data_IF_802559921610
#
_entry.id   IF_802559921610
#
_cell.length_a   1.000
_cell.length_b   1.000
_cell.length_c   1.000
_cell.angle_alpha   90.00
_cell.angle_beta   90.00
_cell.angle_gamma   90.00
#
_symmetry.space_group_name_H-M   'P 1'
#
loop_
_entity.id
_entity.type
_entity.pdbx_description
1 polymer ?
#
# COMPACT_ATOMS: atom_id res chain seq x y z
N UNK A 1 -2.00 -16.52 15.40
CA UNK A 1 -0.29 -15.31 16.13
C UNK A 1 -0.94 -14.24 16.92
N UNK A 2 -1.04 -13.80 18.01
CA UNK A 2 -1.65 -12.33 18.65
C UNK A 2 -0.50 -11.46 18.13
N UNK A 3 -0.73 -10.56 17.37
CA UNK A 3 0.21 -9.51 16.73
C UNK A 3 0.21 -8.36 17.70
N UNK A 4 0.86 -7.95 18.58
CA UNK A 4 0.79 -6.84 18.96
C UNK A 4 2.07 -5.55 18.77
N UNK A 5 1.78 -4.39 18.50
CA UNK A 5 2.92 -3.40 18.14
C UNK A 5 4.16 -3.52 18.41
N UNK A 6 5.37 -3.21 18.27
CA UNK A 6 6.63 -3.44 18.80
C UNK A 6 7.29 -2.08 18.82
N UNK A 7 7.30 -1.19 19.38
CA UNK A 7 7.98 -0.01 18.85
C UNK A 7 9.00 0.68 19.77
N UNK A 8 9.89 0.93 19.06
CA UNK A 8 11.10 1.64 19.82
C UNK A 8 11.33 3.45 18.73
N UNK A 9 11.24 4.06 19.50
CA UNK A 9 11.33 5.49 18.75
C UNK A 9 10.24 5.27 17.72
N UNK A 10 10.68 6.02 16.77
CA UNK A 10 10.31 6.33 14.86
C UNK A 10 10.20 4.95 14.32
N UNK A 11 10.73 3.68 15.25
CA UNK A 11 10.74 2.27 14.44
C UNK A 11 9.73 1.40 14.91
N UNK A 12 9.02 0.66 14.07
CA UNK A 12 7.64 -0.25 14.74
C UNK A 12 8.47 -2.07 13.81
N UNK A 13 8.59 -2.55 14.70
CA UNK A 13 9.26 -4.18 14.12
C UNK A 13 8.32 -5.18 13.96
N UNK A 14 7.23 -5.01 13.83
CA UNK A 14 6.10 -5.58 13.53
C UNK A 14 4.39 -4.98 12.53
N UNK A 15 4.42 -5.79 11.37
CA UNK A 15 2.91 -4.87 10.76
C UNK A 15 2.03 -6.34 11.07
N UNK A 16 0.44 -5.38 11.09
CA UNK A 16 -0.66 -6.16 11.43
C UNK A 16 -1.72 -6.87 9.64
N UNK A 17 -1.44 -7.86 9.42
CA UNK A 17 -1.78 -8.04 7.77
C UNK A 17 -3.17 -7.28 7.80
N UNK A 18 -4.21 -7.39 8.42
CA UNK A 18 -5.20 -6.83 8.54
C UNK A 18 -5.59 -5.71 8.36
N UNK A 19 -5.04 -5.17 9.48
CA UNK A 19 -4.88 -3.74 9.87
C UNK A 19 -4.02 -2.87 8.55
N UNK A 20 -3.36 -3.55 8.01
CA UNK A 20 -2.04 -2.72 6.42
C UNK A 20 -3.58 -2.64 5.60
N UNK A 21 -4.09 -3.90 4.79
CA UNK A 21 -4.98 -4.36 3.81
C UNK A 21 -6.22 -3.57 3.98
N UNK A 22 -6.83 -3.67 5.44
CA UNK A 22 -7.75 -2.42 5.67
C UNK A 22 -7.35 -0.69 5.33
N UNK A 23 -6.21 -0.38 5.65
CA UNK A 23 -5.70 0.89 5.41
C UNK A 23 -5.53 1.21 3.83
N UNK A 24 -5.23 0.22 2.96
CA UNK A 24 -5.60 0.22 1.59
C UNK A 24 -6.75 0.35 1.10
N UNK A 25 -7.51 -0.25 1.64
CA UNK A 25 -9.19 -0.17 1.00
C UNK A 25 -9.61 0.98 1.48
N UNK A 26 -9.42 2.02 2.43
CA UNK A 26 -9.58 3.21 3.14
C UNK A 26 -9.27 3.97 2.43
N UNK A 27 -7.64 3.79 1.56
CA UNK A 27 -7.39 4.69 0.35
C UNK A 27 -8.05 4.93 -0.42
N UNK A 28 -8.54 3.81 -0.95
CA UNK A 28 -9.30 3.45 -1.93
C UNK A 28 -10.75 3.56 -1.90
N UNK A 29 -10.77 3.63 -1.43
CA UNK A 29 -12.43 4.06 -0.95
C UNK A 29 -12.72 5.87 -1.25
N UNK A 30 -11.13 6.36 -0.23
CA UNK A 30 -11.58 7.82 -0.23
C UNK A 30 -11.65 8.50 -1.90
N UNK A 31 -10.22 7.57 -2.67
CA UNK A 31 -10.11 8.33 -3.82
C UNK A 31 -11.64 7.94 -4.64
N UNK A 32 -12.03 6.58 -4.47
CA UNK A 32 -13.51 6.16 -5.68
C UNK A 32 -14.01 7.50 -5.00
N UNK A 33 -14.65 8.07 -3.98
CA UNK A 33 -15.59 9.08 -3.32
C UNK A 33 -15.34 10.42 -3.69
N UNK A 34 -14.10 10.81 -4.26
CA UNK A 34 -14.24 12.21 -4.77
C UNK A 34 -14.08 12.13 -6.30
N UNK A 35 -14.29 11.18 -7.20
CA UNK A 35 -14.98 10.88 -8.82
C UNK A 35 -13.60 10.71 -8.93
N UNK A 36 -14.35 10.47 -10.84
CA UNK A 36 -13.08 10.09 -11.74
C UNK A 36 -12.35 11.35 -11.95
N UNK A 37 -10.99 10.97 -11.81
CA UNK A 37 -9.99 12.31 -12.92
C UNK A 37 -9.73 12.14 -14.00
N UNK A 38 -10.56 13.37 -14.44
CA UNK A 38 -10.20 13.73 -16.19
C UNK A 38 -8.65 13.85 -16.65
N UNK A 39 -8.93 12.80 -17.65
CA UNK A 39 -7.18 13.20 -18.88
C UNK A 39 -6.46 12.68 -17.84
N UNK A 40 -6.56 11.30 -17.02
CA UNK A 40 -5.65 10.75 -16.40
C UNK A 40 -4.53 9.79 -17.09
N UNK A 41 -3.60 9.81 -16.82
CA UNK A 41 -2.39 9.02 -17.47
C UNK A 41 -3.01 7.50 -17.61
N UNK A 42 -2.96 6.32 -18.62
CA UNK A 42 -3.29 5.24 -19.04
C UNK A 42 -2.13 4.49 -18.52
N UNK A 43 -1.49 4.66 -18.48
CA UNK A 43 -0.21 3.71 -18.13
C UNK A 43 1.25 4.46 -17.61
N UNK A 44 1.24 3.59 -15.86
CA UNK A 44 1.91 4.51 -15.29
C UNK A 44 2.85 3.23 -14.14
N UNK A 45 4.30 3.85 -14.23
CA UNK A 45 5.19 3.09 -13.77
C UNK A 45 5.52 4.26 -11.99
N UNK A 46 5.51 3.16 -11.34
CA UNK A 46 5.64 3.68 -9.42
C UNK A 46 7.25 3.10 -9.22
N UNK A 47 7.99 3.86 -8.80
CA UNK A 47 9.32 3.45 -8.34
C UNK A 47 9.03 4.06 -6.63
N UNK A 48 8.96 3.04 -5.37
CA UNK A 48 8.23 2.92 -4.53
C UNK A 48 6.91 2.80 -4.13
N UNK A 49 6.43 1.85 -4.99
CA UNK A 49 5.02 1.56 -4.56
C UNK A 49 4.31 0.88 -3.74
N UNK A 50 4.97 0.71 -2.53
CA UNK A 50 4.47 -0.56 -1.33
C UNK A 50 3.89 0.49 -0.32
N UNK A 51 4.55 1.66 0.18
CA UNK A 51 4.93 3.05 1.02
C UNK A 51 4.23 3.79 0.80
N UNK A 52 4.02 4.84 1.63
CA UNK A 52 3.45 6.62 1.86
C UNK A 52 3.18 6.84 0.89
N UNK A 53 3.59 8.01 -0.18
CA UNK A 53 3.33 8.47 -1.26
C UNK A 53 3.28 7.65 -2.40
N UNK A 54 4.37 6.98 -2.50
CA UNK A 54 4.26 6.22 -3.71
C UNK A 54 2.84 5.04 -3.74
N UNK A 55 2.60 4.75 -2.49
CA UNK A 55 1.91 4.17 -2.36
C UNK A 55 0.28 4.51 -3.26
N UNK A 56 0.08 5.72 -2.42
CA UNK A 56 -1.45 7.12 -2.82
C UNK A 56 -0.88 7.30 -4.33
N UNK A 57 -0.02 7.54 -4.79
CA UNK A 57 0.12 7.85 -5.82
C UNK A 57 -0.06 6.78 -7.28
N UNK A 58 0.08 5.79 -6.85
CA UNK A 58 -0.64 4.04 -7.16
C UNK A 58 -2.03 4.16 -7.15
N UNK A 59 -2.44 4.07 -5.75
CA UNK A 59 -4.02 3.88 -5.97
C UNK A 59 -4.52 5.14 -6.81
N UNK A 60 -4.19 7.05 -6.67
CA UNK A 60 -4.57 7.41 -7.44
C UNK A 60 -4.72 7.55 -8.47
N UNK A 61 -3.63 6.51 -9.15
CA UNK A 61 -3.74 7.12 -10.71
C UNK A 61 -4.89 5.51 -11.39
N UNK A 62 -4.54 4.42 -10.60
CA UNK A 62 -5.67 3.19 -10.67
C UNK A 62 -6.63 3.61 -10.53
N UNK A 63 -7.13 3.78 -9.10
CA UNK A 63 -8.78 3.77 -8.69
C UNK A 63 -9.48 5.19 -9.16
N UNK A 64 -8.59 5.87 -9.25
CA UNK A 64 -9.30 7.98 -9.79
C UNK A 64 -8.72 7.97 -11.59
N UNK A 65 -8.24 7.40 -11.94
CA UNK A 65 -7.49 7.64 -13.50
C UNK A 65 -8.21 6.69 -13.70
N UNK A 66 -8.17 4.99 -13.87
CA UNK A 66 -8.21 4.02 -14.39
C UNK A 66 -6.85 3.17 -14.94
N UNK A 67 -5.51 3.87 -14.29
CA UNK A 67 -4.60 3.59 -15.04
C UNK A 67 -4.07 1.99 -15.00
N UNK A 68 -3.51 1.42 -15.68
CA UNK A 68 -2.79 0.34 -15.91
C UNK A 68 -1.43 0.40 -14.63
N UNK A 69 -0.71 -0.02 -14.34
CA UNK A 69 0.26 0.43 -13.07
C UNK A 69 1.14 -0.77 -12.92
N UNK A 70 2.67 -0.50 -12.99
CA UNK A 70 3.30 -1.27 -12.98
C UNK A 70 4.38 -0.52 -11.30
N UNK A 71 4.48 -1.57 -10.23
CA UNK A 71 5.07 -1.05 -9.24
C UNK A 71 6.31 -1.90 -8.72
N UNK A 72 7.38 -0.74 -8.73
CA UNK A 72 8.40 -1.72 -8.03
C UNK A 72 9.21 -0.94 -6.44
N UNK A 73 8.92 -1.73 -5.78
CA UNK A 73 9.74 -1.91 -4.46
C UNK A 73 10.54 -2.51 -3.50
N UNK A 74 11.44 -2.19 -2.48
CA UNK A 74 12.09 -3.44 -1.86
C UNK A 74 11.43 -3.96 -0.59
N UNK A 75 10.99 -4.86 -0.23
CA UNK A 75 10.35 -5.31 0.58
C UNK A 75 10.55 -6.75 0.69
N UNK A 76 10.78 -7.02 2.27
CA UNK A 76 11.11 -8.41 3.12
C UNK A 76 9.97 -9.45 3.17
N UNK A 77 9.82 -10.73 2.66
CA UNK A 77 8.78 -11.84 2.69
C UNK A 77 8.52 -12.07 4.12
N UNK A 78 7.95 -12.21 4.50
CA UNK A 78 8.20 -13.05 5.99
C UNK A 78 8.54 -14.53 5.98
N UNK A 79 8.81 -14.82 7.38
CA UNK A 79 8.50 -16.13 7.36
C UNK A 79 8.07 -17.02 8.17
N UNK A 80 7.48 -17.95 8.87
CA UNK A 80 6.57 -18.75 9.58
C UNK A 80 6.35 -18.32 10.95
N UNK A 81 7.52 -17.54 11.37
CA UNK A 81 7.77 -16.65 12.87
C UNK A 81 8.37 -15.45 12.79
N UNK A 82 8.17 -14.79 11.57
CA UNK A 82 8.38 -13.10 11.61
C UNK A 82 6.72 -12.79 11.45
N UNK A 83 6.83 -11.40 11.87
CA UNK A 83 5.85 -10.20 11.07
C UNK A 83 6.01 -9.98 9.68
N UNK A 84 5.06 -9.42 8.80
CA UNK A 84 5.37 -9.25 7.76
C UNK A 84 6.20 -7.37 7.41
N UNK A 85 6.91 -7.12 6.65
CA UNK A 85 7.26 -5.78 6.53
C UNK A 85 5.95 -4.95 5.58
N UNK A 86 5.70 -4.10 6.41
CA UNK A 86 4.27 -3.25 5.63
C UNK A 86 4.22 -3.27 4.49
N UNK A 87 4.89 -2.86 3.89
CA UNK A 87 5.16 -2.64 2.19
C UNK A 87 4.74 -4.42 1.86
N UNK A 88 4.76 -5.10 1.83
CA UNK A 88 4.34 -6.22 1.17
C UNK A 88 3.32 -6.23 1.20
N UNK A 89 2.80 -6.11 2.60
CA UNK A 89 1.45 -6.72 2.77
C UNK A 89 0.29 -5.29 2.23
N UNK A 90 0.83 -4.20 2.08
CA UNK A 90 0.29 -3.23 1.67
C UNK A 90 0.32 -3.45 -0.23
N UNK A 91 1.09 -3.57 -0.92
CA UNK A 91 1.52 -4.23 -2.31
C UNK A 91 0.22 -5.47 -2.09
N UNK A 92 0.16 -6.30 -1.53
CA UNK A 92 -0.47 -7.08 -1.89
C UNK A 92 -2.41 -7.07 -1.68
N UNK A 93 -2.10 -6.17 -0.95
CA UNK A 93 -3.68 -6.00 -0.78
C UNK A 93 -4.18 -4.28 -1.47
N UNK A 94 -3.63 -4.44 -2.65
CA UNK A 94 -3.93 -2.85 -3.86
C UNK A 94 -4.29 -3.91 -4.68
#
# INVERSE_FOLDING_TARGET
>A
MIIKPRTRGFICLTSHPEGTAQNIKNQIAYVRNQGKITNAPKKVLVIGASTGFGMSSRIVSAFGGGAATVGVFFEKPSHRRQAWHIGLVQFGSF
#
